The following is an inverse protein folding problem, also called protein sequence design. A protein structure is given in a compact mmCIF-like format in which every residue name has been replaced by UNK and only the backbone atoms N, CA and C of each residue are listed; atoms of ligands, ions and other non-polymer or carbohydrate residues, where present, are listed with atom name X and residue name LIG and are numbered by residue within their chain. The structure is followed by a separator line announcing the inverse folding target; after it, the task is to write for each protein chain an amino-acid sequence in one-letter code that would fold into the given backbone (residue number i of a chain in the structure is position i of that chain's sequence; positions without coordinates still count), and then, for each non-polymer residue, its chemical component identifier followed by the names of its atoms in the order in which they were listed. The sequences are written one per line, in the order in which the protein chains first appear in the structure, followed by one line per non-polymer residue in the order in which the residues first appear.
data_IF_076468378795
#
_entry.id   IF_076468378795
#
_cell.length_a   1.000
_cell.length_b   1.000
_cell.length_c   1.000
_cell.angle_alpha   90.00
_cell.angle_beta   90.00
_cell.angle_gamma   90.00
#
_symmetry.space_group_name_H-M   'P 1'
#
loop_
_entity.id
_entity.type
_entity.pdbx_description
1 polymer ?
#
# COMPACT_ATOMS: atom_id res chain seq x y z
N UNK A 1 -25.49 -7.03 -31.91
CA UNK A 1 -24.82 -7.45 -30.53
C UNK A 1 -23.20 -8.29 -30.65
N UNK A 2 -21.97 -7.43 -30.33
CA UNK A 2 -21.68 -8.01 -30.33
C UNK A 2 -20.48 -8.97 -29.14
N UNK A 3 -20.91 -9.83 -28.65
CA UNK A 3 -20.53 -10.66 -27.15
C UNK A 3 -19.28 -9.56 -26.71
N UNK A 4 -19.51 -9.57 -25.30
CA UNK A 4 -18.14 -8.82 -24.59
C UNK A 4 -17.09 -9.94 -24.51
N UNK A 5 -15.97 -8.92 -24.57
CA UNK A 5 -14.35 -10.07 -24.24
C UNK A 5 -14.32 -10.04 -23.34
N UNK A 6 -13.29 -10.87 -22.84
CA UNK A 6 -12.84 -11.45 -21.59
C UNK A 6 -12.40 -10.14 -20.86
N UNK A 7 -11.85 -9.38 -21.37
CA UNK A 7 -11.59 -8.15 -20.77
C UNK A 7 -12.57 -7.20 -20.49
N UNK A 8 -13.59 -6.92 -20.70
CA UNK A 8 -15.09 -6.09 -20.37
C UNK A 8 -15.75 -7.42 -19.20
N UNK A 9 -15.02 -8.25 -19.19
CA UNK A 9 -15.62 -9.23 -17.98
C UNK A 9 -14.86 -9.35 -16.12
N UNK A 10 -13.59 -8.61 -16.82
CA UNK A 10 -12.67 -8.63 -15.31
C UNK A 10 -13.47 -7.94 -14.57
N UNK A 11 -13.38 -7.22 -13.39
CA UNK A 11 -13.77 -6.56 -12.49
C UNK A 11 -12.71 -5.42 -12.46
N UNK A 12 -13.53 -4.24 -12.41
CA UNK A 12 -12.73 -2.96 -12.64
C UNK A 12 -12.34 -2.57 -10.93
N UNK A 13 -10.74 -3.19 -11.20
CA UNK A 13 -9.86 -2.73 -10.22
C UNK A 13 -9.86 -1.05 -9.00
N UNK A 14 -10.73 -1.71 -7.72
CA UNK A 14 -10.75 -0.16 -7.37
C UNK A 14 -9.68 0.56 -7.49
N UNK A 15 -9.31 2.29 -7.08
CA UNK A 15 -7.94 2.53 -7.19
C UNK A 15 -7.28 2.25 -6.50
N UNK A 16 -7.33 2.01 -4.69
CA UNK A 16 -6.29 1.58 -4.14
C UNK A 16 -6.24 -0.25 -4.50
N UNK A 17 -6.69 -0.59 -5.00
CA UNK A 17 -6.57 -2.61 -5.38
C UNK A 17 -5.63 -2.40 -6.64
N UNK A 18 -5.62 -1.37 -7.70
CA UNK A 18 -4.91 -1.02 -8.45
C UNK A 18 -3.21 -0.42 -8.05
N UNK A 19 -3.43 0.63 -7.03
CA UNK A 19 -2.07 0.86 -6.23
C UNK A 19 -1.26 -0.57 -5.35
N UNK A 20 -2.21 -1.14 -4.29
CA UNK A 20 -1.88 -2.31 -3.49
C UNK A 20 -1.32 -3.60 -4.78
N UNK A 21 -1.75 -3.73 -6.19
CA UNK A 21 -1.51 -4.78 -7.14
C UNK A 21 0.43 -4.03 -7.66
N UNK A 22 0.59 -2.71 -7.59
CA UNK A 22 1.72 -2.44 -8.15
C UNK A 22 2.72 -2.34 -7.06
N UNK A 23 2.27 -2.13 -5.83
CA UNK A 23 2.97 -2.26 -4.24
C UNK A 23 3.53 -3.90 -4.40
N UNK A 24 2.72 -4.54 -4.87
CA UNK A 24 2.80 -6.17 -4.73
C UNK A 24 3.39 -6.98 -5.89
N UNK A 25 3.82 -5.95 -7.05
CA UNK A 25 4.92 -6.37 -8.22
C UNK A 25 6.22 -6.04 -7.74
N UNK A 26 6.32 -4.89 -7.37
CA UNK A 26 7.52 -4.42 -6.87
C UNK A 26 7.87 -5.12 -5.73
N UNK A 27 7.12 -5.27 -4.82
CA UNK A 27 7.89 -6.25 -3.57
C UNK A 27 8.26 -7.53 -3.69
N UNK A 28 7.81 -8.23 -4.87
CA UNK A 28 8.34 -9.66 -5.18
C UNK A 28 9.10 -8.95 -6.06
N UNK A 29 9.45 -8.39 -6.90
CA UNK A 29 10.52 -8.07 -7.73
C UNK A 29 11.75 -7.77 -7.27
N UNK A 30 11.08 -7.46 -5.43
CA UNK A 30 12.62 -7.21 -4.67
C UNK A 30 12.42 -8.58 -3.67
N UNK A 31 12.19 -9.46 -4.13
CA UNK A 31 12.30 -10.16 -2.61
C UNK A 31 11.50 -10.38 -1.54
N UNK A 32 10.41 -9.72 -1.83
CA UNK A 32 9.49 -9.89 -0.55
C UNK A 32 8.52 -10.87 -1.15
N UNK A 33 7.57 -11.36 0.01
CA UNK A 33 6.28 -11.77 -0.13
C UNK A 33 4.99 -11.21 0.44
N UNK A 34 4.34 -10.48 -0.44
CA UNK A 34 3.26 -9.67 -0.07
C UNK A 34 2.01 -10.19 0.25
N UNK A 35 1.22 -9.93 0.99
CA UNK A 35 -0.34 -10.48 1.22
C UNK A 35 -0.79 -9.21 1.67
N UNK A 36 -2.47 -9.28 0.79
CA UNK A 36 -3.05 -7.47 0.79
C UNK A 36 -4.06 -7.83 2.02
N UNK A 37 -4.75 -7.39 2.29
CA UNK A 37 -5.85 -6.89 3.22
C UNK A 37 -5.73 -7.75 4.70
N UNK A 38 -4.43 -7.77 5.24
CA UNK A 38 -4.13 -8.48 6.21
C UNK A 38 -4.25 -7.58 7.64
N UNK A 39 -4.90 -8.88 8.59
CA UNK A 39 -5.28 -8.19 9.89
C UNK A 39 -4.63 -8.49 10.90
N UNK A 40 -3.51 -7.72 11.87
CA UNK A 40 -2.19 -7.72 12.39
C UNK A 40 -2.88 -7.83 13.63
N UNK A 41 -4.17 -7.51 13.79
CA UNK A 41 -5.08 -7.20 15.05
C UNK A 41 -6.42 -7.21 15.36
N UNK A 42 -7.19 -6.90 16.27
CA UNK A 42 -8.61 -6.87 15.88
C UNK A 42 -8.91 -5.53 15.49
N UNK A 43 -9.78 -4.67 14.93
CA UNK A 43 -10.06 -3.97 14.28
C UNK A 43 -8.83 -3.04 13.49
N UNK A 44 -7.89 -3.61 13.33
CA UNK A 44 -6.96 -3.30 12.67
C UNK A 44 -7.07 -4.49 10.86
N UNK A 45 -7.06 -3.26 9.98
CA UNK A 45 -6.34 -3.95 8.63
C UNK A 45 -5.59 -3.20 7.89
N UNK A 46 -4.30 -3.58 7.09
CA UNK A 46 -3.65 -3.29 6.38
C UNK A 46 -3.64 -3.99 4.83
N UNK A 47 -3.80 -2.54 3.90
CA UNK A 47 -3.26 -2.75 2.34
C UNK A 47 -2.64 -3.72 1.73
N UNK A 48 -1.16 -3.49 2.14
CA UNK A 48 -0.42 -4.54 2.30
C UNK A 48 0.77 -4.98 3.20
N UNK A 49 1.06 -5.82 3.89
CA UNK A 49 1.68 -6.61 4.43
C UNK A 49 3.10 -7.23 3.60
N UNK A 50 4.05 -7.41 4.12
CA UNK A 50 5.37 -8.14 3.27
C UNK A 50 6.26 -8.72 4.28
N UNK A 51 6.58 -9.69 4.36
CA UNK A 51 7.51 -10.82 4.87
C UNK A 51 8.99 -10.19 3.70
N UNK A 52 10.17 -9.80 4.82
CA UNK A 52 11.30 -9.57 3.41
C UNK A 52 12.20 -10.80 3.61
N UNK A 53 13.51 -10.65 3.16
CA UNK A 53 14.03 -12.53 3.15
C UNK A 53 14.94 -12.70 4.50
N UNK A 54 15.25 -11.68 5.25
CA UNK A 54 16.02 -11.63 6.05
C UNK A 54 14.99 -11.17 7.52
N UNK A 55 13.46 -11.63 7.26
CA UNK A 55 11.96 -11.50 8.02
C UNK A 55 11.71 -10.42 8.93
N UNK A 56 12.06 -9.00 7.79
CA UNK A 56 11.86 -8.39 8.22
C UNK A 56 10.27 -8.00 7.44
N UNK A 57 9.36 -7.17 8.41
CA UNK A 57 7.73 -7.00 7.99
C UNK A 57 7.68 -5.65 7.81
N UNK A 58 7.03 -5.19 6.61
CA UNK A 58 6.62 -4.11 6.15
C UNK A 58 5.63 -3.64 5.74
N UNK A 59 5.20 -2.88 5.82
CA UNK A 59 3.78 -2.35 5.61
C UNK A 59 3.58 -1.08 4.80
N UNK A 60 2.58 -1.14 4.18
CA UNK A 60 2.18 -0.48 2.77
C UNK A 60 1.00 -0.29 3.13
N UNK A 61 0.52 1.20 3.07
CA UNK A 61 -1.01 1.72 3.37
C UNK A 61 -1.31 2.81 1.93
N UNK A 62 -2.09 2.35 0.61
CA UNK A 62 -2.42 2.76 -0.56
C UNK A 62 -3.78 3.69 -0.67
N UNK A 63 -3.16 4.90 -0.60
CA UNK A 63 -4.02 5.93 -0.41
C UNK A 63 -4.26 6.43 -2.25
N UNK A 64 -5.34 6.44 -2.60
CA UNK A 64 -5.81 6.62 -4.19
C UNK A 64 -6.20 8.05 -3.85
N UNK A 65 -6.44 8.68 -2.97
CA UNK A 65 -7.08 10.51 -2.90
C UNK A 65 -6.42 10.74 -1.72
N UNK A 66 -6.79 12.32 -1.47
CA UNK A 66 -6.70 13.05 -0.49
C UNK A 66 -8.07 12.41 0.71
N UNK A 67 -8.93 12.25 0.05
CA UNK A 67 -10.18 12.02 1.39
C UNK A 67 -9.63 10.58 1.81
N UNK A 68 -9.18 9.86 0.77
CA UNK A 68 -8.54 8.11 1.28
C UNK A 68 -8.11 8.22 2.43
N UNK A 69 -7.16 9.05 2.33
CA UNK A 69 -5.75 9.59 3.52
C UNK A 69 -6.37 10.29 4.38
N UNK A 70 -7.25 10.80 4.55
CA UNK A 70 -7.83 11.89 5.88
C UNK A 70 -8.81 10.92 6.33
N UNK A 71 -9.66 9.90 6.28
CA UNK A 71 -10.19 9.01 6.47
C UNK A 71 -9.87 7.87 7.43
N UNK A 72 -8.22 8.09 7.11
CA UNK A 72 -7.19 6.32 7.49
C UNK A 72 -6.96 7.61 9.13
N UNK A 73 -7.49 7.56 10.26
CA UNK A 73 -7.37 8.18 11.31
C UNK A 73 -6.46 7.40 12.35
N UNK A 74 -6.45 6.15 12.34
CA UNK A 74 -6.20 4.89 12.58
C UNK A 74 -5.01 4.11 11.89
N UNK A 75 -3.73 4.80 11.47
CA UNK A 75 -2.30 4.47 10.79
C UNK A 75 -1.71 4.36 11.58
N UNK A 76 -1.36 4.93 12.52
CA UNK A 76 -0.55 5.38 14.22
C UNK A 76 0.04 3.97 14.65
N UNK A 77 -1.38 3.40 14.92
CA UNK A 77 -2.17 1.59 14.82
C UNK A 77 -0.89 0.99 14.26
N UNK A 78 -0.69 1.09 13.33
CA UNK A 78 -0.25 0.06 12.21
C UNK A 78 1.54 0.14 13.03
N UNK A 79 2.15 1.25 13.30
CA UNK A 79 3.70 1.18 13.20
C UNK A 79 4.17 -0.14 14.25
N UNK A 80 3.41 -0.65 15.21
CA UNK A 80 4.08 -1.33 16.49
C UNK A 80 3.77 -3.31 15.63
N UNK A 81 3.67 -3.42 14.08
CA UNK A 81 3.27 -4.21 13.73
C UNK A 81 4.14 -4.61 12.23
N UNK A 82 5.07 -3.71 11.97
CA UNK A 82 6.06 -3.56 11.01
C UNK A 82 7.57 -2.46 11.75
N UNK A 83 8.49 -2.98 10.37
CA UNK A 83 10.05 -2.86 10.85
C UNK A 83 9.73 -1.47 10.14
N UNK A 84 9.19 -1.55 9.33
CA UNK A 84 8.81 -0.38 8.34
C UNK A 84 7.72 0.29 7.91
N UNK A 85 7.04 1.38 7.44
CA UNK A 85 6.02 1.36 6.92
C UNK A 85 6.02 2.88 5.85
N UNK A 86 5.42 2.34 4.94
CA UNK A 86 5.09 3.18 3.58
C UNK A 86 3.67 3.76 3.70
N UNK A 87 3.63 4.69 2.64
CA UNK A 87 2.69 5.32 1.67
C UNK A 87 2.67 4.87 0.77
N UNK A 88 1.90 4.00 -0.23
CA UNK A 88 1.80 3.98 -1.91
C UNK A 88 0.69 4.99 -2.03
N UNK A 89 0.98 6.25 -2.95
CA UNK A 89 -0.47 6.97 -3.70
C UNK A 89 -0.58 7.16 -5.13
N UNK A 90 -1.31 7.38 -5.52
CA UNK A 90 -1.09 7.84 -6.96
C UNK A 90 -0.38 9.12 -7.33
N UNK A 91 -0.10 9.13 -8.49
CA UNK A 91 1.24 10.10 -8.95
C UNK A 91 0.57 11.48 -9.15
N UNK A 92 -0.49 11.58 -8.95
CA UNK A 92 -1.82 13.21 -8.28
C UNK A 92 -1.22 13.51 -7.10
N UNK A 93 -1.27 12.33 -6.33
CA UNK A 93 -1.28 12.63 -5.02
C UNK A 93 -0.43 13.56 -4.60
N UNK A 94 -0.87 15.02 -3.62
CA UNK A 94 -0.26 15.61 -2.99
C UNK A 94 0.73 15.36 -1.79
N UNK A 95 2.16 14.54 -2.01
CA UNK A 95 2.68 13.93 -1.12
C UNK A 95 3.25 15.00 -0.09
N UNK A 96 2.98 16.10 -0.17
CA UNK A 96 3.31 17.12 1.21
C UNK A 96 2.45 17.23 2.38
N UNK A 97 1.15 16.33 2.15
CA UNK A 97 0.05 16.20 3.39
C UNK A 97 1.00 15.26 4.01
N UNK A 98 1.65 13.98 4.01
CA UNK A 98 2.03 13.09 4.21
C UNK A 98 2.59 13.20 5.57
N UNK A 99 2.49 12.79 6.73
CA UNK A 99 3.27 13.15 8.14
C UNK A 99 4.84 12.69 7.71
N UNK A 100 5.34 13.45 7.86
CA UNK A 100 7.00 13.21 8.14
C UNK A 100 7.42 12.35 9.13
N UNK A 101 8.53 12.00 8.06
CA UNK A 101 8.91 10.31 8.91
C UNK A 101 9.14 11.01 10.27
N UNK A 102 8.88 9.89 11.32
CA UNK A 102 9.17 10.09 12.36
C UNK A 102 11.34 9.33 12.58
N UNK A 103 11.74 9.97 12.38
CA UNK A 103 13.56 9.91 12.13
C UNK A 103 13.84 8.90 13.61
N UNK A 104 13.30 8.02 13.84
CA UNK A 104 13.64 6.73 14.93
C UNK A 104 13.87 5.13 14.36
N UNK A 105 14.79 5.00 13.48
CA UNK A 105 15.10 4.31 12.80
C UNK A 105 14.26 3.03 12.04
N UNK A 106 12.73 3.70 11.88
CA UNK A 106 11.95 3.20 11.37
C UNK A 106 10.90 3.61 10.10
N UNK A 107 11.85 4.16 9.51
CA UNK A 107 11.67 5.01 8.25
C UNK A 107 10.46 4.80 7.58
N UNK A 108 9.73 6.17 7.68
CA UNK A 108 8.37 5.95 6.72
C UNK A 108 9.37 6.92 5.10
N UNK A 109 8.93 5.98 4.15
CA UNK A 109 9.64 7.16 2.76
C UNK A 109 8.36 6.66 2.14
N UNK A 110 8.11 7.84 1.29
CA UNK A 110 7.30 8.29 0.19
C UNK A 110 7.44 7.14 -1.21
N UNK A 111 7.67 6.33 -1.20
CA UNK A 111 7.67 5.61 -2.49
C UNK A 111 6.83 6.42 -4.11
N UNK A 112 7.40 7.23 -4.60
CA UNK A 112 7.33 8.05 -5.88
C UNK A 112 7.07 6.90 -7.04
N UNK A 113 6.16 6.59 -7.77
CA UNK A 113 6.80 4.49 -8.29
C UNK A 113 6.84 5.62 -9.89
N UNK A 114 7.98 4.75 -10.26
CA UNK A 114 7.92 4.51 -11.64
C UNK A 114 6.95 3.17 -11.83
N UNK A 115 5.75 4.16 -12.47
CA UNK A 115 4.76 3.20 -12.75
C UNK A 115 4.33 3.22 -13.97
N UNK A 116 5.21 2.47 -15.41
CA UNK A 116 4.20 2.05 -16.31
C UNK A 116 4.42 0.91 -16.65
#
# INVERSE_FOLDING_TARGET
MSDPTPSDLAPLRQPGQRLARGVCRLMRASGFAPVCEFVPAPRLRVDVIALGPRGEVWIVECKSSRADFASDRKWGGYLEWCDRFFWAVDAEFPVEILPEGRQDARSTMAWKSAFR
#
